data_IF_260418393741
#
_entry.id   IF_260418393741
#
_cell.length_a   1.000
_cell.length_b   1.000
_cell.length_c   1.000
_cell.angle_alpha   90.00
_cell.angle_beta   90.00
_cell.angle_gamma   90.00
#
_symmetry.space_group_name_H-M   'P 1'
#
loop_
_entity.id
_entity.type
_entity.pdbx_description
1 polymer ?
#
# COMPACT_ATOMS: atom_id res chain seq x y z
N UNK A 1 -8.10 -3.27 -9.89
CA UNK A 1 -7.37 -2.73 -8.80
C UNK A 1 -6.50 -3.87 -8.06
N UNK A 2 -5.74 -3.41 -6.87
CA UNK A 2 -4.61 -4.53 -6.41
C UNK A 2 -4.99 -4.44 -4.86
N UNK A 3 -4.49 -5.28 -4.40
CA UNK A 3 -4.60 -5.80 -2.78
C UNK A 3 -3.31 -4.58 -2.07
N UNK A 4 -3.21 -3.78 -1.40
CA UNK A 4 -2.26 -3.04 0.06
C UNK A 4 -1.69 -4.04 -0.13
N UNK A 5 -1.67 -5.00 0.67
CA UNK A 5 -1.12 -6.75 1.16
C UNK A 5 0.14 -7.03 0.36
N UNK A 6 -0.37 -6.96 -0.90
CA UNK A 6 0.58 -7.28 -2.10
C UNK A 6 1.42 -6.40 -2.50
N UNK A 7 1.23 -5.40 -2.44
CA UNK A 7 2.18 -4.03 -2.37
C UNK A 7 2.96 -3.87 -1.04
N UNK A 8 2.19 -4.49 -0.07
CA UNK A 8 3.33 -3.70 1.28
C UNK A 8 4.77 -5.27 1.54
N UNK A 9 4.00 -6.49 0.59
CA UNK A 9 4.98 -7.32 0.86
C UNK A 9 5.73 -7.14 -0.40
N UNK A 10 5.74 -6.52 -1.67
CA UNK A 10 6.51 -6.42 -2.01
C UNK A 10 7.98 -4.61 -1.79
N UNK A 11 7.33 -4.48 -1.30
CA UNK A 11 7.84 -3.05 -0.64
C UNK A 11 8.89 -4.24 0.92
N UNK A 12 8.46 -4.14 1.65
CA UNK A 12 9.57 -5.58 2.88
C UNK A 12 10.04 -5.58 1.79
N UNK A 13 10.20 -6.76 0.71
CA UNK A 13 11.41 -7.29 0.35
C UNK A 13 11.83 -6.17 -0.77
N UNK A 14 11.94 -4.94 -0.20
CA UNK A 14 13.15 -3.85 -0.87
C UNK A 14 13.37 -2.98 0.09
N UNK A 15 13.13 -3.11 1.58
CA UNK A 15 13.34 -2.99 2.73
C UNK A 15 13.04 -1.39 3.03
N UNK A 16 11.55 -1.55 2.50
CA UNK A 16 10.46 -0.33 2.93
C UNK A 16 9.33 -0.76 3.35
N UNK A 17 9.20 -0.02 4.17
CA UNK A 17 8.42 -0.65 5.89
C UNK A 17 6.95 0.25 5.76
N UNK A 18 5.69 -0.49 5.44
CA UNK A 18 3.98 0.54 5.28
C UNK A 18 3.55 -0.39 5.89
N UNK A 19 2.33 0.59 6.25
CA UNK A 19 1.21 0.01 6.61
C UNK A 19 -0.10 -0.17 5.36
N UNK A 20 -1.56 -0.97 6.08
CA UNK A 20 -2.04 -0.63 5.14
C UNK A 20 -3.38 -0.55 5.68
N UNK A 21 -4.41 -0.40 5.16
CA UNK A 21 -5.77 0.22 6.02
C UNK A 21 -5.55 1.45 6.94
N UNK A 22 -6.02 1.00 8.30
CA UNK A 22 -6.36 1.48 9.21
C UNK A 22 -5.28 1.24 10.03
N UNK A 23 -4.30 1.02 9.61
CA UNK A 23 -3.13 0.78 10.15
C UNK A 23 -2.85 -0.35 10.90
N UNK A 24 -3.92 -1.09 12.11
CA UNK A 24 -3.89 -2.10 12.57
C UNK A 24 -4.13 -3.53 11.70
N UNK A 25 -3.13 -4.47 12.01
CA UNK A 25 -3.49 -5.39 10.97
C UNK A 25 -4.68 -6.25 12.03
N UNK A 26 -5.60 -5.89 12.06
CA UNK A 26 -6.78 -6.60 12.52
C UNK A 26 -7.06 -7.78 11.34
N UNK A 27 -6.94 -8.99 12.66
CA UNK A 27 -7.27 -10.56 11.11
C UNK A 27 -8.85 -10.41 10.68
N UNK A 28 -9.63 -9.18 10.68
CA UNK A 28 -10.93 -9.19 10.03
C UNK A 28 -10.36 -8.34 8.88
N UNK A 29 -11.21 -9.17 7.83
CA UNK A 29 -10.80 -8.54 6.21
C UNK A 29 -12.27 -7.52 5.94
N UNK A 30 -12.01 -6.62 7.57
CA UNK A 30 -13.36 -5.49 7.19
C UNK A 30 -12.32 -4.20 6.68
N UNK A 31 -12.77 -3.63 5.49
CA UNK A 31 -12.25 -2.47 5.16
C UNK A 31 -11.76 -1.23 6.22
N UNK A 32 -11.28 -0.68 5.78
CA UNK A 32 -10.66 0.41 7.10
C UNK A 32 -11.74 1.48 7.69
N UNK A 33 -12.57 1.42 8.21
CA UNK A 33 -13.89 2.24 9.02
C UNK A 33 -13.12 3.41 8.52
N UNK A 34 -12.32 3.85 8.55
CA UNK A 34 -11.90 5.71 8.65
C UNK A 34 -11.75 6.19 6.94
N UNK A 35 -11.28 5.24 6.43
CA UNK A 35 -11.25 5.26 4.21
C UNK A 35 -12.70 5.36 4.15
N UNK A 36 -13.51 4.24 4.47
CA UNK A 36 -15.13 4.41 4.17
C UNK A 36 -15.68 5.74 4.75
N UNK A 37 -15.59 6.42 5.71
CA UNK A 37 -16.01 7.51 6.52
C UNK A 37 -15.48 8.95 5.87
N UNK A 38 -14.45 8.89 5.31
CA UNK A 38 -14.06 9.97 4.29
C UNK A 38 -14.65 9.88 2.72
N UNK A 39 -15.55 9.08 3.00
CA UNK A 39 -17.00 8.66 1.51
C UNK A 39 -16.10 7.79 0.41
N UNK A 40 -14.87 7.48 0.72
CA UNK A 40 -14.16 6.09 -0.30
C UNK A 40 -14.81 4.86 -0.34
N UNK A 41 -14.61 4.30 -1.27
CA UNK A 41 -15.40 2.94 -1.98
C UNK A 41 -14.08 1.53 -1.09
N UNK A 42 -15.09 0.56 -0.76
CA UNK A 42 -13.98 -0.42 0.06
C UNK A 42 -13.04 -0.86 -1.10
N UNK A 43 -13.18 -0.82 -2.49
CA UNK A 43 -12.16 -1.28 -3.36
C UNK A 43 -10.77 -0.77 -2.90
N UNK A 44 -11.14 1.07 -2.68
CA UNK A 44 -10.10 2.15 -2.01
C UNK A 44 -9.21 1.64 -1.01
N UNK A 45 -10.00 1.55 -0.14
CA UNK A 45 -10.02 0.72 1.43
C UNK A 45 -8.75 -0.35 1.16
N UNK A 46 -9.29 -1.27 0.67
CA UNK A 46 -8.03 -2.69 0.14
C UNK A 46 -7.15 -2.23 -0.50
N UNK A 47 -7.44 -1.45 -1.39
CA UNK A 47 -5.52 -1.11 -2.31
C UNK A 47 -4.83 0.08 -1.73
N UNK A 48 -5.17 0.74 -0.31
CA UNK A 48 -4.63 1.70 0.50
C UNK A 48 -3.46 1.50 1.24
N UNK A 49 -2.75 2.36 1.16
CA UNK A 49 -1.38 2.08 1.99
C UNK A 49 -1.36 3.45 2.94
N UNK A 50 -0.02 3.39 3.71
CA UNK A 50 0.17 4.56 4.37
C UNK A 50 1.65 4.54 5.02
N UNK A 51 2.52 5.83 4.50
CA UNK A 51 3.62 5.95 4.75
C UNK A 51 3.78 6.82 6.18
N UNK A 52 4.46 6.38 7.23
CA UNK A 52 4.85 7.40 8.04
C UNK A 52 5.72 7.63 8.15
N UNK A 53 6.37 8.85 8.40
CA UNK A 53 7.93 9.53 8.45
C UNK A 53 8.32 9.78 9.97
N UNK A 54 9.25 9.83 10.01
CA UNK A 54 9.88 9.97 11.74
C UNK A 54 10.95 11.39 11.16
N UNK A 55 11.67 11.26 12.56
CA UNK A 55 12.59 12.64 12.60
C UNK A 55 14.04 11.45 12.08
N UNK A 56 13.95 10.85 11.58
CA UNK A 56 15.03 9.51 10.68
C UNK A 56 14.93 9.94 9.44
N UNK A 57 13.85 9.90 8.44
CA UNK A 57 13.70 9.77 7.19
C UNK A 57 14.23 10.73 6.57
N UNK A 58 14.64 10.43 5.82
CA UNK A 58 15.48 11.36 5.03
C UNK A 58 15.53 11.18 3.53
N UNK A 59 15.39 12.46 2.87
CA UNK A 59 15.52 12.57 1.50
C UNK A 59 16.04 11.11 0.32
N UNK A 60 16.71 10.50 0.65
CA UNK A 60 17.02 9.06 0.20
C UNK A 60 16.21 7.73 0.08
N UNK A 61 15.35 8.23 1.54
CA UNK A 61 14.49 7.06 1.60
C UNK A 61 13.23 7.21 0.67
N UNK A 62 12.88 8.62 0.54
CA UNK A 62 11.58 9.16 -0.53
C UNK A 62 11.95 9.07 -1.57
N UNK A 63 13.74 9.29 -1.90
CA UNK A 63 14.05 8.73 -3.53
C UNK A 63 14.02 7.31 -3.70
N UNK A 64 14.14 6.13 -2.72
CA UNK A 64 14.15 5.21 -3.11
C UNK A 64 12.64 4.50 -3.44
N UNK A 65 11.67 5.19 -2.69
CA UNK A 65 10.75 4.60 -2.24
C UNK A 65 9.98 4.80 -4.36
N UNK A 66 10.37 6.20 -4.73
CA UNK A 66 9.91 6.87 -5.36
C UNK A 66 10.37 6.30 -7.17
N UNK A 67 11.68 5.75 -6.90
CA UNK A 67 11.91 4.49 -7.72
C UNK A 67 11.60 3.15 -7.96
N UNK A 68 10.92 2.84 -6.79
CA UNK A 68 10.64 1.51 -6.38
C UNK A 68 9.25 1.29 -7.05
N UNK A 69 8.49 1.73 -5.95
CA UNK A 69 6.64 1.63 -6.16
C UNK A 69 6.49 1.47 -7.54
N UNK A 70 6.42 3.07 -8.20
CA UNK A 70 5.64 2.71 -10.02
C UNK A 70 6.14 1.56 -10.35
N UNK A 71 7.17 0.68 -9.92
CA UNK A 71 7.54 -0.47 -10.82
C UNK A 71 6.73 -1.67 -10.33
N UNK A 72 6.61 -1.59 -8.89
CA UNK A 72 5.67 -2.81 -8.40
C UNK A 72 4.52 -2.79 -8.44
N UNK A 73 3.59 -1.25 -8.63
CA UNK A 73 2.59 -0.97 -9.04
C UNK A 73 2.02 -1.75 -10.32
N UNK A 74 3.04 -1.33 -11.48
CA UNK A 74 3.00 -1.69 -12.63
C UNK A 74 2.84 -3.32 -12.46
N UNK A 75 3.92 -3.60 -12.29
CA UNK A 75 4.15 -5.01 -12.09
C UNK A 75 2.35 -6.19 -12.15
N UNK A 76 2.06 -5.72 -10.71
CA UNK A 76 0.72 -6.16 -9.94
C UNK A 76 -0.61 -5.86 -10.82
N UNK A 77 -0.42 -4.36 -11.52
CA UNK A 77 -1.38 -4.07 -12.56
C UNK A 77 -1.21 -5.35 -13.66
N UNK A 78 -0.42 -5.41 -14.47
CA UNK A 78 0.13 -6.83 -15.30
C UNK A 78 -0.98 -8.12 -15.15
N UNK A 79 -0.21 -8.42 -14.09
CA UNK A 79 -0.68 -9.66 -13.12
C UNK A 79 -2.20 -9.58 -13.08
N UNK A 80 -2.76 -8.40 -12.26
CA UNK A 80 -4.07 -8.57 -12.06
C UNK A 80 -5.43 -8.62 -13.73
N UNK A 81 -4.93 -7.99 -14.58
CA UNK A 81 -4.86 -7.46 -16.17
C UNK A 81 -5.30 -8.83 -16.86
N UNK A 82 -4.45 -9.64 -16.30
CA UNK A 82 -4.72 -11.22 -17.20
C UNK A 82 -5.33 -11.76 -16.64
N UNK A 83 -6.35 -11.50 -15.19
CA UNK A 83 -7.54 -12.26 -14.66
C UNK A 83 -8.57 -11.79 -15.17
N UNK A 84 -8.75 -10.99 -15.48
CA UNK A 84 -10.38 -10.15 -16.32
C UNK A 84 -10.83 -11.56 -17.39
#
# INVERSE_FOLDING_TARGET
>A
RIEGESIMLKLDAKEIYVSTGSACHSLSLKPSHVILAIGQDAGAAHGSMRFTMGKSTTKKDIDQVLKVLPKIINDLRRLTAIRK
#
